data_IF_500959078765
#
_entry.id   IF_500959078765
#
_cell.length_a   1.000
_cell.length_b   1.000
_cell.length_c   1.000
_cell.angle_alpha   90.00
_cell.angle_beta   90.00
_cell.angle_gamma   90.00
#
_symmetry.space_group_name_H-M   'P 1'
#
loop_
_entity.id
_entity.type
_entity.pdbx_description
1 polymer ?
#
# COMPACT_ATOMS: atom_id res chain seq x y z
N UNK A 1 -7.10 -70.31 61.11
CA UNK A 1 -7.84 -69.59 60.82
C UNK A 1 -7.65 -67.97 61.87
N UNK A 2 -6.94 -67.36 61.47
CA UNK A 2 -6.22 -66.00 62.41
C UNK A 2 -6.51 -64.76 61.35
N UNK A 3 -7.40 -63.92 62.27
CA UNK A 3 -7.63 -62.63 61.76
C UNK A 3 -7.08 -61.54 61.82
N UNK A 4 -5.91 -62.04 61.15
CA UNK A 4 -4.61 -61.24 60.50
C UNK A 4 -4.37 -61.11 59.61
N UNK A 5 -5.25 -61.85 58.82
CA UNK A 5 -5.07 -61.09 57.37
C UNK A 5 -6.05 -60.40 56.84
N UNK A 6 -7.01 -60.07 57.58
CA UNK A 6 -8.37 -58.85 56.96
C UNK A 6 -7.95 -57.23 57.32
N UNK A 7 -6.82 -57.35 58.23
CA UNK A 7 -6.54 -55.65 58.26
C UNK A 7 -5.07 -55.32 57.90
N UNK A 8 -4.34 -55.81 56.80
CA UNK A 8 -3.41 -55.46 56.34
C UNK A 8 -4.08 -54.53 54.58
N UNK A 9 -5.39 -54.51 54.45
CA UNK A 9 -5.87 -54.26 53.57
C UNK A 9 -6.56 -52.91 53.36
N UNK A 10 -6.39 -52.46 54.89
CA UNK A 10 -7.43 -50.91 55.09
C UNK A 10 -6.22 -49.70 55.46
N UNK A 11 -5.08 -49.95 54.74
CA UNK A 11 -4.14 -48.90 55.09
C UNK A 11 -3.68 -48.43 53.92
N UNK A 12 -3.92 -49.33 52.51
CA UNK A 12 -3.68 -48.97 51.42
C UNK A 12 -4.32 -47.98 50.74
N UNK A 13 -5.35 -47.54 51.39
CA UNK A 13 -6.18 -46.36 51.45
C UNK A 13 -5.81 -45.25 51.38
N UNK A 14 -4.83 -45.06 52.37
CA UNK A 14 -4.34 -43.67 52.60
C UNK A 14 -3.07 -43.00 51.81
N UNK A 15 -2.89 -43.94 50.74
CA UNK A 15 -1.76 -43.55 49.81
C UNK A 15 -2.33 -42.67 48.81
N UNK A 16 -1.49 -41.55 48.10
CA UNK A 16 -1.89 -40.45 47.39
C UNK A 16 -1.97 -40.74 46.12
N UNK A 17 -0.88 -42.81 45.92
CA UNK A 17 -0.12 -42.95 44.60
C UNK A 17 -1.21 -44.47 44.53
N UNK A 18 -2.86 -44.37 44.55
CA UNK A 18 -2.85 -45.92 43.89
C UNK A 18 -3.75 -45.97 42.83
N UNK A 19 -3.20 -46.95 41.67
CA UNK A 19 -3.93 -46.66 40.19
C UNK A 19 -5.06 -47.29 40.27
N UNK A 20 -5.93 -47.48 41.36
CA UNK A 20 -7.61 -48.19 41.08
C UNK A 20 -8.41 -47.03 41.47
N UNK A 21 -9.07 -45.87 40.58
CA UNK A 21 -10.51 -45.21 41.29
C UNK A 21 -10.46 -44.07 41.39
N UNK A 22 -10.63 -43.24 40.62
CA UNK A 22 -10.52 -41.76 41.44
C UNK A 22 -9.96 -41.12 41.94
N UNK A 23 -9.02 -39.81 41.38
CA UNK A 23 -8.38 -38.47 42.09
C UNK A 23 -7.45 -38.48 41.61
N UNK A 24 -6.90 -38.39 40.92
CA UNK A 24 -5.91 -37.49 40.38
C UNK A 24 -6.28 -36.32 40.03
N UNK A 25 -6.17 -35.39 41.08
CA UNK A 25 -5.78 -33.72 40.90
C UNK A 25 -4.90 -33.68 39.73
N UNK A 26 -5.48 -33.64 38.25
CA UNK A 26 -4.51 -32.59 37.79
C UNK A 26 -4.31 -31.19 37.82
N UNK A 27 -2.93 -30.92 38.59
CA UNK A 27 -2.43 -30.21 38.93
C UNK A 27 -2.66 -29.37 37.32
N UNK A 28 -3.09 -28.17 37.77
CA UNK A 28 -3.34 -27.01 36.97
C UNK A 28 -3.77 -27.49 35.33
N UNK A 29 -4.71 -27.31 35.14
CA UNK A 29 -5.50 -27.13 33.67
C UNK A 29 -5.12 -25.83 32.65
N UNK A 30 -3.48 -25.46 33.17
CA UNK A 30 -2.92 -24.34 32.52
C UNK A 30 -2.18 -25.43 31.14
N UNK A 31 -2.71 -24.98 30.12
CA UNK A 31 -2.52 -25.51 28.63
C UNK A 31 -1.94 -24.30 28.57
N UNK A 32 -0.25 -24.54 28.87
CA UNK A 32 1.07 -24.15 28.57
C UNK A 32 1.09 -23.14 27.76
N UNK A 33 1.16 -21.96 27.69
CA UNK A 33 1.58 -20.88 26.73
C UNK A 33 0.02 -20.84 25.62
N UNK A 34 0.28 -19.39 26.56
CA UNK A 34 -0.91 -18.10 25.78
C UNK A 34 -0.24 -18.39 24.16
N UNK A 35 -0.92 -18.12 22.98
CA UNK A 35 -0.63 -17.37 22.01
C UNK A 35 1.17 -17.20 21.84
N UNK A 36 1.98 -17.81 20.82
CA UNK A 36 3.27 -17.52 20.66
C UNK A 36 2.85 -15.87 20.11
N UNK A 37 3.57 -15.13 20.31
CA UNK A 37 3.26 -13.89 20.36
C UNK A 37 3.56 -13.43 18.74
N UNK A 38 2.02 -13.31 17.76
CA UNK A 38 2.22 -12.43 16.82
C UNK A 38 2.44 -11.66 16.27
N UNK A 39 4.07 -10.85 16.38
CA UNK A 39 4.72 -10.13 15.98
C UNK A 39 4.56 -9.50 14.61
N UNK A 40 3.29 -9.62 14.16
CA UNK A 40 2.47 -9.56 12.47
C UNK A 40 2.48 -7.81 12.59
N UNK A 41 3.47 -7.42 11.58
CA UNK A 41 3.51 -6.50 11.39
C UNK A 41 4.13 -6.10 9.69
N UNK A 42 3.79 -6.15 8.72
CA UNK A 42 4.22 -5.50 7.25
C UNK A 42 4.59 -4.14 7.33
N UNK A 43 5.80 -4.04 6.46
CA UNK A 43 6.30 -2.67 6.57
C UNK A 43 5.37 -1.42 6.00
N UNK A 44 5.38 -0.69 6.02
CA UNK A 44 4.60 0.68 5.56
C UNK A 44 5.35 0.65 3.98
N UNK A 45 4.02 0.65 2.85
CA UNK A 45 4.49 0.34 1.43
C UNK A 45 4.48 2.09 0.81
N UNK A 46 5.06 2.97 1.82
CA UNK A 46 5.15 4.67 1.32
C UNK A 46 4.10 4.59 -0.02
N UNK A 47 3.11 4.26 0.19
CA UNK A 47 1.96 4.60 -1.29
C UNK A 47 1.98 6.64 -0.67
N UNK A 48 1.16 7.20 -1.28
CA UNK A 48 0.64 8.48 -1.48
C UNK A 48 1.24 9.00 -2.94
N UNK A 49 1.51 10.58 -2.60
CA UNK A 49 1.90 11.64 -3.97
C UNK A 49 2.90 11.52 -3.79
N UNK A 50 3.77 12.08 -4.30
CA UNK A 50 5.43 11.98 -4.36
C UNK A 50 5.43 13.44 -5.26
N UNK A 51 4.49 13.83 -6.08
CA UNK A 51 4.47 15.48 -6.75
C UNK A 51 3.95 16.11 -6.57
N UNK A 52 3.34 17.26 -6.13
CA UNK A 52 2.09 17.97 -5.97
C UNK A 52 2.06 19.42 -6.63
N UNK A 53 1.03 19.87 -6.34
CA UNK A 53 0.68 20.68 -7.71
C UNK A 53 1.42 21.92 -7.71
N UNK A 54 1.52 22.43 -8.91
CA UNK A 54 3.14 23.20 -10.11
C UNK A 54 4.19 22.54 -9.89
N UNK A 55 4.50 21.59 -9.17
CA UNK A 55 5.95 20.98 -9.19
C UNK A 55 6.46 20.56 -10.60
N UNK A 56 7.08 20.91 -11.01
CA UNK A 56 8.30 20.81 -12.37
C UNK A 56 8.29 18.99 -12.28
N UNK A 57 8.59 18.38 -13.48
CA UNK A 57 8.76 17.06 -13.39
C UNK A 57 8.57 16.51 -14.85
N UNK A 58 9.61 15.32 -14.93
CA UNK A 58 10.16 15.06 -16.42
C UNK A 58 9.99 13.98 -16.33
N UNK A 59 9.75 13.82 -17.95
CA UNK A 59 8.96 12.13 -18.19
C UNK A 59 9.68 11.04 -17.49
N UNK A 60 8.63 9.85 -16.78
CA UNK A 60 9.03 9.08 -15.82
C UNK A 60 9.16 9.19 -14.87
N UNK A 61 8.76 10.19 -14.05
CA UNK A 61 8.66 10.88 -12.52
C UNK A 61 7.05 10.47 -12.44
N UNK A 62 7.55 9.66 -10.84
CA UNK A 62 5.97 9.20 -9.90
C UNK A 62 5.87 10.17 -9.68
N UNK A 63 3.92 10.49 -9.92
CA UNK A 63 3.52 11.62 -9.38
C UNK A 63 2.67 10.83 -8.27
N UNK A 64 2.12 9.43 -8.28
CA UNK A 64 1.06 9.35 -7.19
C UNK A 64 1.78 7.71 -7.21
N UNK A 65 1.94 7.16 -5.98
CA UNK A 65 1.82 5.56 -5.83
C UNK A 65 0.87 5.21 -4.91
N UNK A 66 -0.33 4.14 -5.73
CA UNK A 66 -1.39 3.85 -4.62
C UNK A 66 -2.10 2.40 -4.63
N UNK A 67 -3.26 2.26 -4.30
CA UNK A 67 -3.38 0.87 -4.22
C UNK A 67 -4.99 1.02 -5.19
N UNK A 68 -5.01 0.48 -6.33
CA UNK A 68 -6.59 1.29 -7.03
C UNK A 68 -6.58 2.18 -7.49
N UNK A 69 -7.27 2.95 -8.18
CA UNK A 69 -7.20 4.32 -8.68
C UNK A 69 -8.31 5.26 -8.08
N UNK A 70 -7.56 5.45 -6.83
CA UNK A 70 -7.92 6.88 -6.12
C UNK A 70 -8.08 8.30 -6.95
N UNK A 71 -6.82 8.32 -7.53
CA UNK A 71 -6.52 9.25 -8.62
C UNK A 71 -6.70 8.48 -9.85
N UNK A 72 -7.12 9.20 -11.32
CA UNK A 72 -7.20 8.77 -12.37
C UNK A 72 -5.90 9.39 -13.30
N UNK A 73 -5.45 8.57 -14.59
CA UNK A 73 -4.40 9.71 -14.96
C UNK A 73 -5.59 10.58 -16.08
N UNK A 74 -4.91 11.81 -15.91
CA UNK A 74 -5.37 13.04 -16.77
C UNK A 74 -4.22 13.62 -17.93
N UNK A 75 -4.32 14.53 -18.58
CA UNK A 75 -3.07 15.18 -19.64
C UNK A 75 -1.81 14.85 -19.41
N UNK A 76 -1.23 13.86 -20.18
CA UNK A 76 0.25 13.76 -20.09
C UNK A 76 0.60 12.81 -19.16
N UNK A 77 -0.35 12.02 -18.31
CA UNK A 77 -0.04 11.14 -17.37
C UNK A 77 -0.55 9.50 -17.78
N UNK A 78 0.39 8.46 -17.31
CA UNK A 78 0.14 7.26 -17.47
C UNK A 78 0.04 6.49 -16.35
N UNK A 79 -0.42 5.48 -16.73
CA UNK A 79 -0.75 4.72 -15.61
C UNK A 79 0.51 2.91 -15.41
N UNK A 80 0.58 3.03 -14.57
CA UNK A 80 1.50 1.34 -14.38
C UNK A 80 0.38 0.49 -14.34
N UNK A 81 1.18 -0.88 -13.79
CA UNK A 81 0.18 -1.86 -13.60
C UNK A 81 0.18 -2.57 -12.16
N UNK A 82 0.81 -1.38 -11.03
CA UNK A 82 0.28 -1.13 -9.64
C UNK A 82 -0.42 0.00 -9.47
N UNK A 83 -1.39 0.54 -10.36
CA UNK A 83 -1.98 1.85 -10.84
C UNK A 83 -1.31 3.37 -10.26
N UNK A 84 0.32 3.24 -10.00
CA UNK A 84 1.36 4.33 -9.77
C UNK A 84 1.07 5.14 -11.55
N UNK A 85 0.72 6.48 -11.04
CA UNK A 85 1.12 7.68 -12.14
C UNK A 85 1.93 8.12 -12.13
N UNK A 86 2.68 8.00 -13.55
CA UNK A 86 3.56 9.12 -13.58
C UNK A 86 3.67 9.95 -15.17
N UNK A 87 4.81 10.54 -15.29
CA UNK A 87 4.56 11.67 -16.17
C UNK A 87 5.15 11.01 -17.52
N UNK A 88 4.32 11.53 -18.39
CA UNK A 88 5.12 11.06 -19.88
C UNK A 88 5.85 11.94 -20.24
N UNK A 89 5.56 13.28 -20.60
CA UNK A 89 6.15 14.65 -20.93
C UNK A 89 6.87 15.68 -19.83
N UNK A 90 7.90 16.28 -20.09
CA UNK A 90 8.02 17.59 -18.98
C UNK A 90 6.93 18.66 -19.47
N UNK A 91 6.94 19.24 -17.48
CA UNK A 91 5.62 19.71 -17.52
C UNK A 91 5.82 20.25 -16.06
N UNK A 92 4.20 20.76 -15.36
CA UNK A 92 4.06 21.12 -14.10
C UNK A 92 2.95 19.79 -13.75
N UNK A 93 2.47 19.90 -12.38
CA UNK A 93 1.68 18.51 -11.81
C UNK A 93 0.09 19.68 -11.58
N UNK A 94 -1.09 18.58 -12.07
CA UNK A 94 -2.11 19.52 -11.57
C UNK A 94 -3.18 18.19 -11.30
N UNK A 95 -3.74 18.62 -10.23
CA UNK A 95 -4.81 17.70 -9.67
C UNK A 95 -6.06 18.82 -9.70
N UNK A 96 -7.09 17.86 -10.44
CA UNK A 96 -8.27 18.66 -10.88
C UNK A 96 -9.27 17.71 -10.91
N UNK A 97 -10.37 17.77 -11.24
CA UNK A 97 -11.92 17.44 -11.08
C UNK A 97 -12.14 17.44 -12.43
N UNK A 98 -13.22 16.50 -13.26
CA UNK A 98 -13.99 16.92 -14.26
C UNK A 98 -15.75 17.39 -13.62
N UNK A 99 -16.02 18.70 -14.19
CA UNK A 99 -17.28 18.63 -14.16
C UNK A 99 -18.55 18.12 -14.71
N UNK A 100 -19.63 17.58 -14.43
CA UNK A 100 -20.46 16.88 -15.14
C UNK A 100 -19.97 15.22 -15.75
N UNK A 101 -18.58 14.40 -14.94
CA UNK A 101 -18.66 13.14 -15.03
C UNK A 101 -19.53 12.40 -14.38
N UNK A 102 -20.11 11.22 -14.56
CA UNK A 102 -20.88 10.52 -13.78
C UNK A 102 -20.54 9.83 -12.76
N UNK A 103 -18.92 9.86 -12.36
CA UNK A 103 -18.71 9.72 -11.27
C UNK A 103 -17.78 10.83 -10.59
N UNK A 104 -17.67 10.96 -9.83
CA UNK A 104 -16.63 12.39 -8.85
C UNK A 104 -15.27 11.69 -8.69
N UNK A 105 -14.45 11.77 -10.09
CA UNK A 105 -13.13 10.75 -10.13
C UNK A 105 -12.39 12.35 -9.97
N UNK A 106 -11.03 11.80 -9.38
CA UNK A 106 -10.32 12.76 -9.18
C UNK A 106 -9.03 12.49 -10.27
N UNK A 107 -8.28 13.75 -10.61
CA UNK A 107 -7.43 13.25 -11.78
C UNK A 107 -5.95 13.67 -11.79
N UNK A 108 -5.12 13.42 -11.97
CA UNK A 108 -3.67 13.88 -12.30
C UNK A 108 -3.22 14.02 -13.49
N UNK A 109 -3.05 15.45 -13.90
CA UNK A 109 -2.35 15.66 -15.07
C UNK A 109 -1.11 16.94 -15.44
N UNK A 110 -0.24 16.66 -16.08
CA UNK A 110 0.58 17.66 -16.42
C UNK A 110 0.08 18.80 -17.36
N UNK A 111 0.62 19.79 -17.01
CA UNK A 111 0.71 20.74 -17.86
C UNK A 111 1.79 21.40 -18.39
N UNK A 112 2.34 21.76 -19.71
CA UNK A 112 3.12 22.46 -20.59
C UNK A 112 4.06 24.12 -19.54
N UNK A 113 3.27 24.62 -19.44
CA UNK A 113 3.37 25.97 -18.67
C UNK A 113 3.06 26.20 -17.25
N UNK A 114 3.63 27.13 -16.49
CA UNK A 114 3.36 26.90 -15.28
C UNK A 114 1.99 27.55 -14.77
N UNK A 115 1.01 27.69 -14.61
CA UNK A 115 -0.05 28.61 -14.32
C UNK A 115 -1.69 27.92 -15.08
N UNK A 116 -1.59 27.18 -15.66
CA UNK A 116 -2.33 26.75 -16.91
C UNK A 116 -3.03 25.82 -16.11
N UNK A 117 -4.81 25.58 -16.06
CA UNK A 117 -5.56 25.02 -15.16
C UNK A 117 -5.60 23.62 -15.98
N UNK A 118 -6.39 22.69 -15.01
CA UNK A 118 -7.29 21.65 -16.23
C UNK A 118 -8.33 21.23 -15.72
N UNK A 119 -9.47 20.77 -15.89
CA UNK A 119 -9.62 20.42 -17.07
C UNK A 119 -9.63 21.72 -18.39
N UNK A 120 -8.78 21.48 -19.16
CA UNK A 120 -8.39 22.56 -20.88
C UNK A 120 -9.72 22.64 -21.60
N UNK A 121 -9.96 23.34 -22.10
CA UNK A 121 -11.18 23.93 -23.22
C UNK A 121 -10.46 23.30 -24.52
N UNK A 122 -10.31 22.29 -25.11
CA UNK A 122 -9.87 21.82 -26.13
C UNK A 122 -10.39 22.26 -27.61
N UNK A 123 -11.46 22.59 -27.34
CA UNK A 123 -12.59 23.23 -28.28
C UNK A 123 -11.59 24.50 -28.75
N UNK A 124 -11.69 25.14 -28.00
CA UNK A 124 -11.40 26.67 -28.34
C UNK A 124 -9.69 26.76 -28.64
N UNK A 125 -8.78 26.33 -27.75
CA UNK A 125 -7.73 26.30 -27.41
C UNK A 125 -6.89 24.83 -28.26
N UNK A 126 -7.59 23.69 -28.56
CA UNK A 126 -6.99 22.96 -29.45
C UNK A 126 -6.37 21.55 -27.99
N UNK A 127 -5.97 20.54 -28.78
CA UNK A 127 -5.28 19.73 -27.86
C UNK A 127 -3.69 20.27 -27.31
N UNK A 128 -3.38 20.31 -26.12
CA UNK A 128 -2.13 20.55 -26.32
C UNK A 128 -1.05 19.08 -26.20
N UNK A 129 0.24 19.64 -27.06
CA UNK A 129 0.79 18.61 -27.20
C UNK A 129 1.99 18.90 -27.48
N UNK A 130 3.40 18.20 -26.85
CA UNK A 130 4.72 18.45 -26.63
C UNK A 130 5.19 18.19 -27.73
N UNK A 131 6.14 18.94 -28.45
CA UNK A 131 6.84 18.53 -29.37
C UNK A 131 8.38 17.84 -29.33
N UNK A 132 9.11 18.08 -28.13
CA UNK A 132 10.34 17.07 -27.49
C UNK A 132 11.52 17.19 -28.76
N UNK A 133 11.36 17.74 -29.59
CA UNK A 133 12.72 17.98 -30.86
C UNK A 133 13.41 19.09 -30.95
N UNK A 134 14.59 19.62 -31.04
CA UNK A 134 15.11 20.46 -31.46
C UNK A 134 15.68 20.94 -32.94
N UNK A 135 16.14 21.90 -33.55
CA UNK A 135 16.28 22.19 -34.76
C UNK A 135 17.76 22.85 -34.39
N UNK A 136 18.44 21.44 -34.79
CA UNK A 136 19.84 21.20 -34.95
C UNK A 136 20.32 22.50 -36.04
N UNK A 137 19.80 22.63 -37.10
CA UNK A 137 20.31 23.69 -37.78
C UNK A 137 20.50 24.89 -37.80
N UNK A 138 19.14 25.77 -37.53
CA UNK A 138 18.43 26.92 -36.52
C UNK A 138 19.63 27.29 -35.48
N UNK A 139 20.46 26.46 -35.06
CA UNK A 139 21.73 26.71 -33.85
C UNK A 139 22.47 27.42 -34.45
N UNK A 140 23.08 28.44 -33.42
CA UNK A 140 24.26 28.71 -34.21
C UNK A 140 25.97 27.75 -34.08
N UNK A 141 26.61 27.52 -35.17
CA UNK A 141 27.53 26.32 -35.44
C UNK A 141 28.56 26.71 -34.21
N UNK A 142 28.58 28.04 -33.74
CA UNK A 142 29.57 28.00 -32.44
C UNK A 142 28.91 27.53 -30.96
N UNK A 143 27.96 26.65 -31.24
CA UNK A 143 27.42 25.95 -30.09
C UNK A 143 27.44 24.73 -30.00
N UNK A 144 28.05 24.19 -30.98
CA UNK A 144 28.10 22.92 -31.68
C UNK A 144 29.62 22.27 -31.67
N UNK A 145 30.57 23.22 -31.79
CA UNK A 145 31.93 23.06 -31.93
C UNK A 145 32.54 22.53 -30.09
#
# INVERSE_FOLDING_TARGET
MSLALIRKCLETARSPFSNLGFGSVRTATKRAGGTVSNHGGSPGKRLGVKKYSDEFVIPGNILVRQRGTQFHPGQHVKMGSDHTLYATVPGYVRFYRIPGSRKDRKYVGLVLNRGERLPRDETNSGRSRYFGLVDVNALPKEAIA
#
